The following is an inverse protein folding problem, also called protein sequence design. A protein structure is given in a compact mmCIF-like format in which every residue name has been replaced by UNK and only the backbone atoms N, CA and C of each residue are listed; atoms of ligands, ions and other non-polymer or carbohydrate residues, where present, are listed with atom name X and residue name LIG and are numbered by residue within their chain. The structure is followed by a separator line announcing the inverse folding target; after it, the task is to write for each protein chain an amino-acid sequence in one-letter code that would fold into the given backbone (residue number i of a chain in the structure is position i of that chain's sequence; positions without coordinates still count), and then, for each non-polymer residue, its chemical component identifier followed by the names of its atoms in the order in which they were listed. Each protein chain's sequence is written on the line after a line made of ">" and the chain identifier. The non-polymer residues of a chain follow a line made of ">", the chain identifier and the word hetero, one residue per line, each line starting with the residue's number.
data_IF_593222512455
#
_entry.id   IF_593222512455
#
_cell.length_a   1.000
_cell.length_b   1.000
_cell.length_c   1.000
_cell.angle_alpha   90.00
_cell.angle_beta   90.00
_cell.angle_gamma   90.00
#
_symmetry.space_group_name_H-M   'P 1'
#
loop_
_entity.id
_entity.type
_entity.pdbx_description
1 polymer ?
#
# COMPACT_ATOMS: atom_id res chain seq x y z
N UNK A 1 13.23 -7.11 31.60
CA UNK A 1 13.10 -8.06 30.25
C UNK A 1 11.74 -7.38 29.55
N UNK A 2 12.40 -6.27 28.63
CA UNK A 2 11.30 -5.50 27.76
C UNK A 2 11.73 -6.34 26.42
N UNK A 3 10.06 -7.08 25.70
CA UNK A 3 10.08 -7.71 24.76
C UNK A 3 9.73 -6.60 23.86
N UNK A 4 11.06 -6.63 22.61
CA UNK A 4 10.58 -5.54 21.62
C UNK A 4 10.66 -6.41 20.51
N UNK A 5 9.62 -6.83 20.25
CA UNK A 5 8.86 -7.22 19.36
C UNK A 5 9.02 -6.07 17.89
N UNK A 6 9.81 -6.17 16.96
CA UNK A 6 10.33 -5.07 15.84
C UNK A 6 9.28 -4.78 15.38
N UNK A 7 8.89 -3.74 15.02
CA UNK A 7 8.26 -2.73 13.66
C UNK A 7 9.12 -2.85 12.47
N UNK A 8 8.93 -4.07 11.93
CA UNK A 8 9.56 -3.91 10.48
C UNK A 8 8.36 -3.48 9.31
N UNK A 9 8.54 -1.99 9.05
CA UNK A 9 7.87 -2.18 8.15
C UNK A 9 9.32 -2.00 6.84
N UNK A 10 8.89 -2.38 6.04
CA UNK A 10 10.19 -2.73 4.80
C UNK A 10 9.66 -2.06 3.55
N UNK A 11 10.38 -0.96 3.65
CA UNK A 11 10.06 0.37 2.73
C UNK A 11 11.67 -0.04 1.71
N UNK A 12 11.46 -0.33 0.63
CA UNK A 12 12.24 -1.25 -0.51
C UNK A 12 12.90 0.18 -0.89
N UNK A 13 14.20 0.12 -1.06
CA UNK A 13 15.41 1.40 -1.99
C UNK A 13 14.74 1.48 -3.38
N UNK A 14 14.05 2.09 -3.75
CA UNK A 14 13.77 2.26 -5.51
C UNK A 14 15.52 2.78 -6.08
N UNK A 15 16.03 1.57 -6.87
CA UNK A 15 17.20 2.10 -7.37
C UNK A 15 16.80 3.05 -8.88
N UNK A 16 17.57 3.80 -8.97
CA UNK A 16 17.25 4.92 -9.97
C UNK A 16 17.47 4.94 -11.36
N UNK A 17 15.84 5.21 -11.77
CA UNK A 17 16.01 5.39 -13.43
C UNK A 17 16.01 6.66 -13.45
N UNK A 18 16.67 7.58 -14.35
CA UNK A 18 16.00 9.18 -14.66
C UNK A 18 15.38 8.67 -15.74
N UNK A 19 14.47 9.38 -15.73
CA UNK A 19 13.73 10.12 -17.05
C UNK A 19 13.59 11.20 -17.28
N UNK A 20 13.03 11.33 -18.57
CA UNK A 20 12.82 12.89 -18.95
C UNK A 20 11.74 13.50 -18.59
N UNK A 21 11.88 15.04 -18.13
CA UNK A 21 10.38 15.65 -17.63
C UNK A 21 10.12 16.25 -19.23
N UNK A 22 8.58 15.78 -19.09
CA UNK A 22 8.15 16.16 -20.81
C UNK A 22 6.77 15.97 -20.46
N UNK A 23 6.06 17.02 -20.67
CA UNK A 23 4.80 17.30 -20.79
C UNK A 23 3.29 16.96 -20.15
N UNK A 24 3.05 17.95 -19.70
CA UNK A 24 2.04 17.78 -19.13
C UNK A 24 0.43 17.32 -19.51
N UNK A 25 -0.15 16.17 -19.61
CA UNK A 25 -1.44 15.98 -19.83
C UNK A 25 -3.10 16.60 -19.63
N UNK A 26 -3.80 17.07 -20.45
CA UNK A 26 -4.82 17.51 -20.35
C UNK A 26 -5.72 17.14 -19.55
N UNK A 27 -6.66 17.81 -18.62
CA UNK A 27 -7.73 17.65 -17.91
C UNK A 27 -8.55 17.01 -18.60
N UNK A 28 -9.22 15.94 -18.42
CA UNK A 28 -10.32 15.32 -19.22
C UNK A 28 -10.93 14.21 -18.09
N UNK A 29 -12.64 14.96 -17.71
CA UNK A 29 -13.73 14.36 -17.79
C UNK A 29 -13.89 12.92 -16.64
N UNK A 30 -15.22 13.13 -16.31
CA UNK A 30 -15.74 11.87 -15.46
C UNK A 30 -15.28 11.49 -13.67
N UNK A 31 -15.74 12.25 -12.88
CA UNK A 31 -15.95 11.61 -11.69
C UNK A 31 -17.00 10.52 -11.10
N UNK A 32 -16.15 9.06 -11.92
CA UNK A 32 -16.33 7.40 -11.49
C UNK A 32 -16.47 7.90 -10.17
N UNK A 33 -17.47 6.97 -9.41
CA UNK A 33 -17.83 6.86 -7.84
C UNK A 33 -16.22 6.07 -7.92
N UNK A 34 -15.51 6.32 -6.59
CA UNK A 34 -14.16 5.68 -6.63
C UNK A 34 -14.32 4.07 -6.31
N UNK A 35 -13.74 3.38 -7.45
CA UNK A 35 -14.04 2.04 -7.18
C UNK A 35 -13.33 1.40 -5.97
N UNK A 36 -14.26 0.98 -4.89
CA UNK A 36 -14.08 0.41 -3.56
C UNK A 36 -13.61 -1.11 -4.48
N UNK A 37 -12.19 -1.40 -4.07
CA UNK A 37 -11.43 -2.74 -4.39
C UNK A 37 -11.99 -3.69 -3.37
N UNK A 38 -12.68 -4.47 -3.86
CA UNK A 38 -13.56 -5.72 -3.00
C UNK A 38 -12.51 -6.24 -2.23
N UNK A 39 -12.21 -6.33 -0.70
CA UNK A 39 -11.04 -7.50 -0.73
C UNK A 39 -10.45 -8.73 -1.06
N UNK A 40 -9.56 -9.08 -1.30
CA UNK A 40 -9.43 -10.82 -1.51
C UNK A 40 -10.58 -11.40 0.00
N UNK A 41 -10.78 -12.87 -0.89
CA UNK A 41 -11.52 -13.83 -0.30
C UNK A 41 -10.63 -13.98 1.10
N UNK A 42 -11.45 -13.42 2.26
CA UNK A 42 -10.67 -13.50 3.99
C UNK A 42 -10.28 -15.01 4.17
N UNK A 43 -9.59 -15.91 4.29
CA UNK A 43 -9.15 -16.80 5.31
C UNK A 43 -8.87 -16.49 6.57
N UNK A 44 -7.86 -15.95 6.92
CA UNK A 44 -7.42 -15.15 7.96
C UNK A 44 -8.12 -14.16 8.58
N UNK A 45 -8.24 -13.97 9.74
CA UNK A 45 -8.79 -12.89 11.04
C UNK A 45 -7.60 -12.23 11.52
N UNK A 46 -8.01 -10.83 11.26
CA UNK A 46 -6.54 -10.07 12.39
C UNK A 46 -6.95 -10.92 13.70
N UNK A 47 -5.40 -11.37 14.52
CA UNK A 47 -4.71 -11.47 15.84
C UNK A 47 -6.34 -10.51 16.60
N UNK A 48 -6.90 -11.04 17.84
CA UNK A 48 -7.42 -10.22 18.30
C UNK A 48 -7.03 -8.92 19.07
N UNK A 49 -5.98 -8.90 19.29
CA UNK A 49 -5.05 -7.66 20.35
C UNK A 49 -4.94 -6.95 19.26
N UNK A 50 -4.18 -6.84 17.76
CA UNK A 50 -4.15 -6.34 16.90
C UNK A 50 -5.71 -5.50 16.17
N UNK A 51 -6.86 -7.11 15.93
CA UNK A 51 -8.16 -6.34 16.11
C UNK A 51 -8.82 -5.03 16.60
N UNK A 52 -8.31 -5.32 18.33
CA UNK A 52 -8.86 -4.67 19.52
C UNK A 52 -8.17 -2.94 20.08
N UNK A 53 -6.78 -3.39 18.88
CA UNK A 53 -6.07 -1.66 19.36
C UNK A 53 -6.15 -0.96 17.79
N UNK A 54 -6.37 -1.37 16.63
CA UNK A 54 -7.10 -1.22 15.36
C UNK A 54 -8.39 -0.42 15.90
N UNK A 55 -9.40 -1.06 16.31
CA UNK A 55 -11.01 -0.40 16.60
C UNK A 55 -10.68 0.66 17.42
N UNK A 56 -9.36 0.56 18.73
CA UNK A 56 -9.56 2.13 19.22
C UNK A 56 -8.66 2.78 18.77
N UNK A 57 -7.90 3.01 17.76
CA UNK A 57 -7.67 3.64 16.81
C UNK A 57 -8.56 4.39 15.94
N UNK A 58 -9.66 3.65 15.29
CA UNK A 58 -10.40 4.61 14.65
C UNK A 58 -11.34 5.41 15.60
N UNK A 59 -11.38 5.21 16.84
CA UNK A 59 -12.25 6.34 17.73
C UNK A 59 -11.61 7.18 17.90
N UNK A 60 -9.99 7.35 18.05
CA UNK A 60 -9.42 7.93 18.98
C UNK A 60 -8.26 8.60 17.81
N UNK A 61 -7.56 8.14 16.36
CA UNK A 61 -6.14 8.54 15.68
C UNK A 61 -6.94 8.94 14.31
N UNK A 62 -7.94 8.22 13.94
CA UNK A 62 -8.94 8.23 12.61
C UNK A 62 -9.68 9.44 12.45
N UNK A 63 -10.05 10.35 13.35
CA UNK A 63 -10.76 11.76 13.49
C UNK A 63 -9.92 12.77 12.93
N UNK A 64 -8.81 12.22 13.49
CA UNK A 64 -7.95 13.64 13.50
C UNK A 64 -6.76 13.81 11.97
N UNK A 65 -7.08 12.20 10.97
CA UNK A 65 -6.30 11.86 10.11
C UNK A 65 -7.38 11.44 9.01
N UNK A 66 -8.79 11.70 9.01
CA UNK A 66 -9.39 11.27 8.50
C UNK A 66 -9.82 12.33 7.07
N UNK A 67 -9.94 13.42 7.38
CA UNK A 67 -10.04 14.73 6.14
C UNK A 67 -8.75 14.48 5.21
N UNK A 68 -7.76 14.23 5.97
CA UNK A 68 -6.30 14.13 5.24
C UNK A 68 -6.72 12.75 4.57
N UNK A 69 -7.02 11.71 4.43
CA UNK A 69 -7.12 10.56 3.94
C UNK A 69 -8.26 10.48 2.40
N UNK A 70 -9.60 11.47 2.94
CA UNK A 70 -10.96 11.87 2.05
C UNK A 70 -9.80 12.83 0.57
N UNK A 71 -9.51 13.74 1.09
CA UNK A 71 -8.39 14.89 0.44
C UNK A 71 -7.76 14.08 -0.73
N UNK A 72 -6.83 13.04 -0.16
CA UNK A 72 -6.24 12.41 -1.02
C UNK A 72 -6.76 10.79 -1.73
N UNK A 73 -7.98 10.66 -1.28
CA UNK A 73 -8.76 9.70 -2.06
C UNK A 73 -9.19 10.90 -3.42
N UNK A 74 -9.72 12.19 -3.27
CA UNK A 74 -10.38 13.17 -4.10
C UNK A 74 -9.15 13.23 -5.01
N UNK A 75 -7.83 13.40 -4.39
CA UNK A 75 -7.09 13.87 -5.60
C UNK A 75 -6.56 12.18 -6.98
N UNK A 76 -6.67 11.39 -5.92
CA UNK A 76 -6.07 10.00 -6.74
C UNK A 76 -7.12 9.30 -7.09
N UNK A 77 -8.21 9.67 -6.45
CA UNK A 77 -9.29 8.18 -6.80
C UNK A 77 -9.16 6.91 -6.06
N UNK A 78 -8.45 6.68 -5.19
CA UNK A 78 -8.52 5.10 -4.52
C UNK A 78 -9.16 5.99 -3.15
N UNK A 79 -9.87 4.95 -3.02
CA UNK A 79 -11.17 5.26 -1.57
C UNK A 79 -10.04 5.57 -0.32
N UNK A 80 -10.78 6.03 0.56
CA UNK A 80 -10.26 7.22 1.52
C UNK A 80 -9.69 5.79 2.94
N UNK A 81 -11.23 4.43 2.50
CA UNK A 81 -10.77 4.04 3.64
C UNK A 81 -9.77 2.86 2.94
N UNK A 82 -9.08 2.30 1.99
CA UNK A 82 -8.06 1.60 0.99
C UNK A 82 -6.61 2.55 1.88
N UNK A 83 -7.02 3.44 1.54
CA UNK A 83 -5.44 4.18 1.77
C UNK A 83 -5.34 4.77 3.71
N UNK A 84 -6.50 4.77 4.18
CA UNK A 84 -6.80 5.01 5.56
C UNK A 84 -6.25 3.13 6.10
N UNK A 85 -6.65 1.96 5.69
CA UNK A 85 -5.70 1.11 5.85
C UNK A 85 -4.78 1.39 5.69
N UNK A 86 -4.09 1.20 4.85
CA UNK A 86 -2.55 1.30 4.20
C UNK A 86 -1.86 2.11 5.12
N UNK A 87 -1.88 3.54 5.74
CA UNK A 87 -1.92 3.90 6.43
C UNK A 87 -1.50 3.13 8.01
N UNK A 88 -2.55 2.56 8.29
CA UNK A 88 -2.47 2.06 9.37
C UNK A 88 -1.67 0.85 9.65
N UNK A 89 -1.43 0.01 8.51
CA UNK A 89 -0.44 -0.89 8.57
C UNK A 89 1.06 -0.09 8.32
N UNK A 90 1.18 0.52 7.62
CA UNK A 90 2.57 1.36 7.97
C UNK A 90 2.72 1.82 9.03
N UNK A 91 1.90 2.61 10.26
CA UNK A 91 2.78 3.39 10.88
C UNK A 91 1.48 3.18 12.28
N UNK A 92 0.36 2.55 12.26
CA UNK A 92 -0.46 2.95 12.73
C UNK A 92 -1.00 4.27 13.25
N UNK A 93 -1.12 4.57 12.13
CA UNK A 93 -1.84 6.49 12.15
C UNK A 93 -1.02 7.24 12.89
N UNK A 94 0.66 7.29 12.96
CA UNK A 94 1.61 7.92 13.76
C UNK A 94 1.91 9.11 12.69
N UNK A 95 1.49 10.41 12.93
CA UNK A 95 2.61 11.38 12.05
C UNK A 95 3.71 11.28 12.17
N UNK A 96 4.92 11.16 13.25
CA UNK A 96 6.01 11.28 14.14
C UNK A 96 6.68 9.69 13.67
N UNK A 97 6.24 8.64 12.70
CA UNK A 97 6.49 7.62 12.40
C UNK A 97 8.07 7.94 11.76
N UNK A 98 9.06 7.15 12.34
CA UNK A 98 10.14 6.77 11.60
C UNK A 98 10.56 5.35 11.46
N UNK A 99 11.39 4.75 11.13
CA UNK A 99 11.58 3.46 10.72
C UNK A 99 13.05 3.35 10.53
N UNK A 100 13.73 1.93 11.41
CA UNK A 100 14.73 2.00 10.92
C UNK A 100 15.94 2.29 10.25
N UNK A 101 14.92 2.51 8.62
CA UNK A 101 15.79 2.53 7.21
C UNK A 101 15.25 3.83 6.85
N UNK A 102 14.56 4.90 7.79
CA UNK A 102 14.70 6.10 7.44
C UNK A 102 13.21 6.75 6.70
N UNK A 103 11.98 5.36 6.87
CA UNK A 103 11.12 5.86 5.77
C UNK A 103 10.35 7.08 7.14
N UNK A 104 9.34 7.79 6.99
CA UNK A 104 8.67 8.32 8.10
C UNK A 104 7.48 8.72 7.52
N UNK A 105 6.54 9.31 8.74
CA UNK A 105 5.35 10.05 8.62
C UNK A 105 4.33 8.34 8.67
N UNK A 106 3.31 8.82 8.35
CA UNK A 106 2.01 7.92 8.50
C UNK A 106 1.86 7.19 7.33
N UNK A 107 2.15 7.36 6.33
CA UNK A 107 1.94 6.13 4.92
C UNK A 107 3.60 6.44 4.68
N UNK A 108 5.01 6.39 6.08
CA UNK A 108 6.44 5.54 5.74
C UNK A 108 6.80 5.81 4.29
N UNK A 109 6.48 7.26 4.21
CA UNK A 109 7.59 7.66 2.95
C UNK A 109 9.34 7.34 3.20
N UNK A 110 10.05 6.63 2.16
CA UNK A 110 11.29 7.00 2.15
C UNK A 110 12.05 8.35 1.69
N UNK A 111 12.62 9.26 1.87
CA UNK A 111 13.02 10.28 1.97
C UNK A 111 12.55 11.13 0.40
N UNK A 112 13.43 9.63 -0.65
CA UNK A 112 13.61 10.28 -2.23
C UNK A 112 12.03 10.04 -3.01
N UNK A 113 11.70 8.86 -2.33
CA UNK A 113 9.92 9.05 -2.57
C UNK A 113 9.16 9.53 -1.82
N UNK A 114 9.34 10.67 -1.09
CA UNK A 114 8.55 12.11 -0.28
C UNK A 114 9.15 12.81 -1.56
N UNK A 115 10.43 13.17 -1.90
CA UNK A 115 10.59 14.43 -2.59
C UNK A 115 9.56 14.02 -3.96
N UNK A 116 10.10 12.46 -4.48
CA UNK A 116 9.29 12.53 -5.90
C UNK A 116 8.08 12.82 -5.72
N UNK A 117 7.10 12.56 -4.64
CA UNK A 117 5.52 12.58 -4.76
C UNK A 117 5.27 14.17 -4.34
N UNK A 118 6.25 14.82 -3.88
CA UNK A 118 6.15 16.39 -3.72
C UNK A 118 5.74 16.84 -2.10
N UNK A 119 6.10 16.07 -1.22
CA UNK A 119 5.47 15.82 0.04
C UNK A 119 7.29 17.27 0.38
N UNK A 120 6.59 18.34 1.17
CA UNK A 120 8.02 19.20 1.61
C UNK A 120 8.09 18.94 3.08
N UNK A 121 6.97 18.54 3.94
CA UNK A 121 7.46 17.81 5.30
C UNK A 121 6.84 16.75 5.48
N UNK A 122 7.25 15.59 5.73
CA UNK A 122 6.99 14.21 5.29
C UNK A 122 6.30 13.67 7.28
N UNK A 123 6.27 14.77 7.85
CA UNK A 123 5.71 14.77 9.85
C UNK A 123 4.44 15.67 9.19
N UNK A 124 3.96 16.34 8.45
CA UNK A 124 2.48 17.09 8.17
C UNK A 124 1.87 15.55 7.72
N UNK A 125 0.65 15.30 8.74
CA UNK A 125 -0.62 14.31 7.81
C UNK A 125 -0.89 14.46 6.59
N UNK A 126 -1.10 15.78 6.44
CA UNK A 126 -1.85 15.93 4.78
C UNK A 126 -0.84 15.99 3.45
N UNK A 127 0.67 16.43 3.34
CA UNK A 127 1.33 16.12 3.14
C UNK A 127 1.77 14.78 2.93
N UNK A 128 2.12 13.89 3.64
CA UNK A 128 2.14 12.85 3.86
C UNK A 128 1.30 11.44 2.99
N UNK A 129 0.22 11.83 3.57
CA UNK A 129 -0.87 11.06 3.35
C UNK A 129 -1.45 11.25 1.78
N UNK A 130 -1.02 12.58 1.59
CA UNK A 130 -1.26 12.54 -0.17
C UNK A 130 0.03 12.27 -1.47
N UNK A 131 0.97 12.27 -0.26
CA UNK A 131 2.27 11.48 -1.09
C UNK A 131 2.21 10.25 -1.16
N UNK A 132 1.68 9.52 -0.22
CA UNK A 132 1.80 7.91 -0.07
C UNK A 132 0.37 7.91 -1.33
N UNK A 133 -0.31 8.78 -1.35
CA UNK A 133 -1.83 8.22 -1.98
C UNK A 133 -1.05 7.87 -3.57
N UNK A 134 -0.35 9.22 -3.52
CA UNK A 134 0.03 9.67 -5.27
C UNK A 134 1.33 8.26 -6.04
N UNK A 135 2.09 7.95 -4.36
CA UNK A 135 3.02 6.97 -4.64
C UNK A 135 2.23 5.66 -5.04
N UNK A 136 1.03 5.19 -4.36
CA UNK A 136 0.45 4.19 -4.54
C UNK A 136 -0.32 4.03 -5.83
N UNK A 137 -0.76 5.55 -6.17
CA UNK A 137 -1.50 5.40 -7.56
C UNK A 137 -0.02 4.77 -8.59
N UNK A 138 0.96 5.83 -8.32
CA UNK A 138 2.06 5.22 -9.53
C UNK A 138 2.60 4.32 -9.47
N UNK A 139 2.48 3.07 -8.13
CA UNK A 139 2.71 1.78 -8.33
C UNK A 139 1.83 1.29 -9.64
N UNK A 140 0.32 1.66 -9.02
CA UNK A 140 -0.91 1.26 -9.78
C UNK A 140 -0.84 1.09 -10.95
N UNK A 141 -0.31 2.28 -11.62
CA UNK A 141 0.09 2.91 -13.44
C UNK A 141 1.05 2.12 -13.71
N UNK A 142 2.06 1.45 -13.24
CA UNK A 142 2.93 0.45 -13.65
C UNK A 142 2.77 -1.13 -13.40
N UNK A 143 1.50 -1.69 -12.82
CA UNK A 143 0.88 -3.02 -12.93
C UNK A 143 0.47 -2.75 -14.19
N UNK A 144 0.58 -3.66 -15.16
CA UNK A 144 -0.08 -3.68 -16.61
C UNK A 144 -1.82 -3.21 -16.56
N UNK A 145 -1.75 -2.69 -17.42
CA UNK A 145 -3.52 -1.88 -17.43
C UNK A 145 -4.57 -3.44 -17.98
N UNK A 146 -3.99 -4.50 -18.57
CA UNK A 146 -4.92 -5.57 -18.51
C UNK A 146 -5.33 -6.29 -17.41
N UNK A 147 -4.73 -5.41 -16.56
CA UNK A 147 -4.85 -6.45 -15.26
C UNK A 147 -6.22 -5.62 -14.40
N UNK A 148 -7.23 -6.21 -13.96
CA UNK A 148 -8.39 -5.57 -13.98
C UNK A 148 -8.27 -5.50 -11.87
N UNK A 149 -9.06 -4.64 -11.50
CA UNK A 149 -9.50 -4.55 -10.06
C UNK A 149 -10.33 -5.56 -10.06
N UNK A 150 -10.51 -6.60 -8.61
CA UNK A 150 -9.52 -5.67 -7.52
C UNK A 150 -7.80 -6.64 -7.55
N UNK A 151 -7.68 -6.99 -8.53
CA UNK A 151 -6.10 -8.01 -8.60
C UNK A 151 -5.23 -6.74 -8.99
N UNK A 152 -5.64 -5.41 -9.67
CA UNK A 152 -4.74 -4.83 -10.09
C UNK A 152 -3.90 -3.80 -8.78
N UNK A 153 -5.36 -3.14 -7.56
CA UNK A 153 -5.26 -2.66 -6.72
C UNK A 153 -4.28 -3.32 -5.44
N UNK A 154 -4.27 -4.90 -5.46
CA UNK A 154 -3.70 -5.58 -4.41
C UNK A 154 -2.30 -6.08 -4.89
N UNK A 155 -1.82 -5.75 -6.23
CA UNK A 155 -0.73 -6.12 -6.88
C UNK A 155 0.24 -4.62 -6.91
N UNK A 156 -0.98 -3.74 -6.88
CA UNK A 156 -0.07 -2.40 -6.52
C UNK A 156 0.42 -1.77 -5.13
N UNK A 157 -0.66 -2.30 -3.98
CA UNK A 157 -0.04 -2.38 -2.58
C UNK A 157 1.02 -3.05 -2.63
N UNK A 158 1.27 -4.92 -2.62
CA UNK A 158 2.39 -5.10 -2.74
C UNK A 158 3.55 -4.55 -3.59
N UNK A 159 3.68 -3.81 -4.94
CA UNK A 159 4.73 -2.67 -5.11
C UNK A 159 4.55 -1.89 -4.60
N UNK A 160 3.72 -1.07 -3.63
CA UNK A 160 4.17 -0.23 -2.61
C UNK A 160 5.19 -0.50 -1.43
N UNK A 161 5.00 -1.70 -1.10
CA UNK A 161 5.42 -2.41 -0.17
C UNK A 161 7.18 -2.93 -0.64
N UNK A 162 6.90 -4.08 -1.60
CA UNK A 162 8.12 -4.70 -1.92
C UNK A 162 9.46 -4.15 -2.89
N UNK A 163 8.31 -2.94 -3.54
CA UNK A 163 8.73 -2.34 -5.07
C UNK A 163 8.44 -2.81 -6.13
N UNK A 164 8.46 -2.35 -7.35
CA UNK A 164 7.90 -3.04 -8.72
C UNK A 164 8.36 -3.77 -9.15
N UNK A 165 10.25 -4.06 -9.21
CA UNK A 165 10.53 -4.38 -9.83
C UNK A 165 10.79 -6.14 -9.10
N UNK A 166 10.89 -6.59 -8.22
CA UNK A 166 10.55 -7.45 -7.05
C UNK A 166 8.75 -8.17 -7.03
N UNK A 167 8.36 -7.22 -7.35
CA UNK A 167 6.62 -7.44 -7.75
C UNK A 167 6.50 -8.28 -9.03
N UNK A 168 7.31 -7.74 -9.95
CA UNK A 168 7.64 -8.22 -11.55
C UNK A 168 8.15 -9.79 -11.33
N UNK A 169 9.45 -10.10 -10.39
CA UNK A 169 10.22 -10.77 -10.29
C UNK A 169 8.81 -12.18 -9.55
N UNK A 170 8.19 -11.83 -8.42
CA UNK A 170 7.02 -12.47 -8.25
C UNK A 170 6.13 -13.31 -9.11
N UNK A 171 5.72 -12.06 -10.20
CA UNK A 171 5.23 -12.58 -11.15
C UNK A 171 5.66 -13.31 -11.82
N UNK A 172 6.96 -13.19 -12.86
CA UNK A 172 8.17 -14.26 -13.21
C UNK A 172 7.85 -15.56 -12.62
N UNK A 173 8.27 -15.51 -11.26
CA UNK A 173 8.03 -16.81 -10.43
C UNK A 173 6.46 -17.56 -10.58
N UNK A 174 5.57 -16.86 -10.62
CA UNK A 174 4.12 -17.18 -10.60
C UNK A 174 3.73 -17.80 -12.11
N UNK A 175 4.38 -17.03 -12.92
CA UNK A 175 4.56 -18.12 -14.47
C UNK A 175 5.23 -19.02 -14.77
N UNK A 176 6.66 -19.34 -14.14
CA UNK A 176 7.17 -20.38 -14.25
C UNK A 176 6.49 -21.64 -13.62
N UNK A 177 6.05 -21.25 -12.88
CA UNK A 177 4.72 -22.15 -12.12
C UNK A 177 3.66 -22.68 -13.14
N UNK A 178 3.36 -22.12 -13.91
CA UNK A 178 2.17 -22.16 -14.53
C UNK A 178 0.88 -22.01 -14.05
N UNK A 179 0.77 -20.71 -13.11
CA UNK A 179 -0.01 -19.79 -12.18
C UNK A 179 -0.40 -18.98 -13.26
N UNK A 180 -1.56 -17.64 -12.86
CA UNK A 180 -1.86 -16.73 -13.82
C UNK A 180 -0.72 -15.68 -12.88
N UNK A 181 0.06 -15.00 -13.75
CA UNK A 181 0.80 -13.74 -13.25
C UNK A 181 0.01 -12.19 -13.27
N UNK A 182 -1.48 -11.93 -13.41
CA UNK A 182 -2.13 -11.20 -13.72
C UNK A 182 -3.32 -11.51 -12.43
N UNK A 183 -3.39 -12.45 -11.52
CA UNK A 183 -4.21 -12.22 -10.28
C UNK A 183 -3.38 -12.46 -8.64
N UNK A 184 -3.65 -11.70 -8.72
CA UNK A 184 -3.07 -11.76 -7.23
C UNK A 184 -3.00 -12.42 -5.76
N UNK A 185 -4.00 -13.65 -6.36
CA UNK A 185 -4.19 -14.89 -5.53
C UNK A 185 -3.09 -15.46 -5.71
N UNK A 186 -2.56 -15.89 -7.11
CA UNK A 186 -1.24 -16.86 -8.13
C UNK A 186 -0.52 -16.37 -7.47
N UNK A 187 -0.33 -14.72 -7.55
CA UNK A 187 1.40 -14.04 -6.97
C UNK A 187 1.50 -14.04 -5.41
N UNK A 188 0.68 -14.13 -4.72
CA UNK A 188 0.68 -14.01 -3.15
C UNK A 188 0.99 -15.10 -2.97
N UNK A 189 0.66 -16.45 -3.43
CA UNK A 189 1.22 -17.72 -2.96
C UNK A 189 2.93 -18.13 -3.48
N UNK A 190 2.94 -16.99 -4.59
CA UNK A 190 4.43 -17.11 -4.56
C UNK A 190 5.43 -16.42 -4.17
N UNK A 191 4.82 -15.38 -3.93
CA UNK A 191 5.93 -13.79 -3.24
C UNK A 191 6.80 -14.74 -2.10
N UNK A 192 6.75 -15.62 -1.36
CA UNK A 192 7.84 -16.02 -0.31
C UNK A 192 8.55 -16.59 -1.12
N UNK A 193 8.36 -17.34 -2.33
CA UNK A 193 9.57 -17.85 -3.22
C UNK A 193 10.92 -17.01 -3.57
N UNK A 194 10.60 -15.87 -3.64
CA UNK A 194 11.53 -14.99 -3.58
C UNK A 194 12.82 -14.76 -2.68
N UNK A 195 12.70 -15.46 -1.28
CA UNK A 195 13.59 -15.59 -0.73
C UNK A 195 14.40 -16.55 -1.01
N UNK A 196 13.89 -17.92 -1.99
CA UNK A 196 14.50 -19.56 -2.01
C UNK A 196 15.15 -19.09 -3.19
N UNK A 197 16.73 -19.14 -2.77
CA UNK A 197 17.77 -19.28 -4.01
C UNK A 197 17.49 -19.96 -5.33
N UNK A 198 16.71 -21.30 -5.17
CA UNK A 198 16.52 -21.76 -6.77
C UNK A 198 15.32 -20.81 -7.85
N UNK A 199 14.42 -20.22 -6.91
CA UNK A 199 13.81 -18.94 -7.58
C UNK A 199 14.01 -17.31 -7.99
N UNK A 200 14.58 -16.83 -7.11
CA UNK A 200 15.30 -15.55 -7.33
C UNK A 200 16.40 -15.73 -7.83
N UNK A 201 17.14 -16.51 -8.13
CA UNK A 201 18.07 -16.79 -8.79
C UNK A 201 18.16 -16.42 -10.23
N UNK A 202 16.87 -16.61 -10.59
CA UNK A 202 16.07 -16.89 -11.91
C UNK A 202 15.56 -15.53 -12.03
N UNK A 203 15.61 -14.57 -11.47
CA UNK A 203 14.34 -13.48 -11.62
C UNK A 203 16.10 -12.25 -11.57
N UNK A 204 15.24 -11.20 -11.69
CA UNK A 204 16.08 -9.40 -11.96
C UNK A 204 16.54 -9.36 -11.08
N UNK A 205 15.44 -8.73 -9.76
CA UNK A 205 15.81 -8.72 -8.87
C UNK A 205 16.49 -9.47 -7.77
N UNK A 206 16.55 -10.20 -8.02
CA UNK A 206 16.84 -10.82 -6.62
C UNK A 206 16.25 -11.78 -5.71
N UNK A 207 16.37 -11.85 -4.06
CA UNK A 207 16.59 -11.81 -2.85
C UNK A 207 15.36 -10.57 -2.66
N UNK A 208 13.94 -11.26 -1.95
CA UNK A 208 13.03 -10.48 -1.04
C UNK A 208 12.24 -11.08 -0.12
N UNK A 209 12.03 -10.59 0.79
CA UNK A 209 11.25 -11.09 1.86
C UNK A 209 10.14 -11.73 1.18
N UNK A 210 9.54 -11.81 0.34
CA UNK A 210 7.86 -12.20 -0.15
C UNK A 210 7.24 -12.72 0.73
N UNK A 211 7.30 -12.74 1.99
CA UNK A 211 6.55 -13.43 2.35
C UNK A 211 6.14 -12.64 3.86
N UNK A 212 6.67 -11.83 4.21
CA UNK A 212 6.37 -10.32 4.75
C UNK A 212 5.37 -9.45 3.76
N UNK A 213 5.45 -9.01 2.54
CA UNK A 213 4.69 -8.69 1.55
C UNK A 213 3.43 -8.82 1.33
N UNK A 214 3.24 -10.52 1.26
CA UNK A 214 2.03 -10.81 1.26
C UNK A 214 1.19 -10.93 2.58
N UNK A 215 1.60 -10.96 4.11
CA UNK A 215 1.06 -11.19 4.64
C UNK A 215 0.71 -9.47 5.26
N UNK A 216 1.68 -8.37 4.64
CA UNK A 216 1.64 -7.10 4.45
C UNK A 216 -0.11 -6.68 3.84
N UNK A 217 -0.19 -6.92 2.64
CA UNK A 217 -0.99 -7.38 1.59
C UNK A 217 -2.41 -7.76 2.25
N UNK A 218 -2.70 -8.70 2.92
CA UNK A 218 -3.16 -9.48 4.13
C UNK A 218 -3.96 -8.80 5.08
N UNK A 219 -3.25 -7.94 5.60
CA UNK A 219 -3.39 -7.37 6.89
C UNK A 219 -4.31 -5.51 6.05
N UNK A 220 -3.73 -5.23 5.24
CA UNK A 220 -4.49 -4.00 4.75
C UNK A 220 -5.70 -4.32 3.94
N UNK A 221 -5.55 -5.47 3.48
CA UNK A 221 -7.29 -6.20 3.10
C UNK A 221 -8.31 -6.11 4.15
N UNK A 222 -7.89 -6.32 5.53
CA UNK A 222 -8.66 -6.65 6.78
C UNK A 222 -9.15 -5.45 7.20
N UNK A 223 -7.99 -4.39 7.11
CA UNK A 223 -8.11 -3.37 8.14
C UNK A 223 -8.94 -2.69 7.19
N UNK A 224 -8.71 -2.71 5.76
CA UNK A 224 -10.29 -1.83 4.86
C UNK A 224 -11.18 -2.37 5.16
N UNK A 225 -11.47 -3.61 5.28
CA UNK A 225 -13.07 -4.55 5.63
C UNK A 225 -13.28 -4.37 6.86
N UNK A 226 -12.75 -3.85 8.18
CA UNK A 226 -13.18 -3.22 8.99
C UNK A 226 -14.10 -1.33 8.63
N UNK A 227 -12.97 -0.81 8.28
CA UNK A 227 -13.22 0.60 7.88
C UNK A 227 -14.45 0.40 7.37
N UNK A 228 -15.33 -0.19 5.66
CA UNK A 228 -16.21 -0.46 5.18
C UNK A 228 -17.82 0.01 6.39
N UNK A 229 -17.12 -0.85 7.65
CA UNK A 229 -18.23 -0.78 8.69
C UNK A 229 -18.14 0.79 9.05
N UNK A 230 -17.45 2.16 9.12
CA UNK A 230 -17.11 3.36 9.66
C UNK A 230 -17.89 4.19 8.64
N UNK A 231 -19.19 4.82 9.45
CA UNK A 231 -19.73 5.76 8.56
C UNK A 231 -19.24 6.83 7.75
N UNK A 232 -19.96 7.46 6.55
CA UNK A 232 -19.57 8.48 5.92
C UNK A 232 -19.56 9.86 6.80
N UNK A 233 -18.57 10.26 6.94
CA UNK A 233 -18.61 12.04 7.62
C UNK A 233 -19.30 13.40 6.21
N UNK A 234 -20.72 13.33 6.66
CA UNK A 234 -21.66 13.94 5.82
C UNK A 234 -23.35 13.77 5.73
N UNK A 235 -23.67 12.51 5.89
CA UNK A 235 -24.68 11.74 6.18
C UNK A 235 -26.01 12.63 7.35
N UNK A 236 -25.38 13.19 8.08
CA UNK A 236 -25.68 13.90 9.27
C UNK A 236 -26.42 15.63 8.49
N UNK A 237 -27.87 15.40 8.19
CA UNK A 237 -28.99 16.17 7.66
C UNK A 237 -29.19 17.81 8.16
N UNK A 238 -29.20 18.29 6.55
CA UNK A 238 -30.09 19.68 6.51
C UNK A 238 -31.05 19.42 7.08
#
# INVERSE_FOLDING_TARGET
>A
MTNRRGFVGLAIAALGATLPVGAAAPAGTAAGKPATAKPPVQRARLPRRLASDFRGHIETRLPLLRAPFENAAKDTGIGWRLLAALGYQESRWRPAAVSPRGAQGVMMLMPQTARKMGVSNVFSPDENILGGARYLLYMKERVPQRIRDPDRTWLAIAAYNIGIGHLEDARIVTQMRKKNPDRWADVRANLPRLSDSRWHSRTKHGYANGAETAQFVERVSQFAAILESVPEQGATGS
#
